data_IF_647955857553
#
_entry.id   IF_647955857553
#
_cell.length_a   1.000
_cell.length_b   1.000
_cell.length_c   1.000
_cell.angle_alpha   90.00
_cell.angle_beta   90.00
_cell.angle_gamma   90.00
#
_symmetry.space_group_name_H-M   'P 1'
#
loop_
_entity.id
_entity.type
_entity.pdbx_description
1 polymer ?
#
# COMPACT_ATOMS: atom_id res chain seq x y z
N UNK A 1 24.60 16.69 0.90
CA UNK A 1 23.54 15.72 1.13
C UNK A 1 24.50 14.59 0.23
N UNK A 2 25.14 14.52 -0.88
CA UNK A 2 25.31 13.72 -1.68
C UNK A 2 26.49 12.11 -1.07
N UNK A 3 27.12 12.55 -0.09
CA UNK A 3 27.84 12.15 0.57
C UNK A 3 27.21 11.22 1.79
N UNK A 4 25.85 11.02 1.91
CA UNK A 4 25.19 10.49 2.76
C UNK A 4 24.60 9.38 2.03
N UNK A 5 24.49 9.39 0.44
CA UNK A 5 23.49 9.09 -0.18
C UNK A 5 23.89 7.61 -1.28
N UNK A 6 23.26 5.82 -0.76
CA UNK A 6 23.72 5.50 -1.92
C UNK A 6 22.82 4.42 -2.55
N UNK A 7 23.41 4.91 -3.43
CA UNK A 7 22.62 4.02 -4.52
C UNK A 7 22.30 2.53 -5.13
N UNK A 8 21.37 1.71 -4.80
CA UNK A 8 21.72 0.46 -4.72
C UNK A 8 20.77 -0.53 -5.64
N UNK A 9 21.05 -1.15 -6.44
CA UNK A 9 19.97 -2.38 -7.30
C UNK A 9 18.61 -2.71 -6.59
N UNK A 10 17.69 -2.86 -7.48
CA UNK A 10 16.60 -3.80 -7.06
C UNK A 10 17.20 -4.77 -6.82
N UNK A 11 16.56 -5.96 -5.95
CA UNK A 11 16.91 -7.09 -6.37
C UNK A 11 17.77 -8.08 -6.26
N UNK A 12 19.00 -7.74 -6.04
CA UNK A 12 20.18 -8.18 -5.39
C UNK A 12 20.39 -7.97 -4.30
N UNK A 13 21.27 -8.64 -3.13
CA UNK A 13 21.86 -8.04 -1.71
C UNK A 13 23.02 -7.48 -1.94
N UNK A 14 23.10 -6.48 -1.32
CA UNK A 14 24.17 -5.35 -0.49
C UNK A 14 24.56 -5.50 0.65
N UNK A 15 25.97 -5.24 0.83
CA UNK A 15 26.68 -5.10 2.33
C UNK A 15 26.56 -4.17 2.33
N UNK A 16 26.18 -2.91 3.49
CA UNK A 16 26.58 -1.89 4.08
C UNK A 16 27.37 -1.82 5.25
N UNK A 17 28.85 -1.00 5.31
CA UNK A 17 29.01 -1.29 6.97
C UNK A 17 28.56 0.09 7.28
N UNK A 18 28.74 -0.54 8.45
CA UNK A 18 27.72 0.65 9.72
C UNK A 18 28.60 1.17 10.25
N UNK A 19 30.04 1.12 10.26
CA UNK A 19 30.97 1.34 11.37
C UNK A 19 31.99 1.65 10.21
N UNK A 20 33.29 2.54 10.59
CA UNK A 20 34.38 2.87 9.58
C UNK A 20 35.59 1.88 9.70
N UNK A 21 35.32 0.80 10.53
CA UNK A 21 36.27 -0.01 10.77
C UNK A 21 35.87 -1.39 9.92
N UNK A 22 34.85 -0.63 9.25
CA UNK A 22 34.05 -2.50 8.47
C UNK A 22 34.25 -3.83 9.41
N UNK A 23 34.06 -3.31 10.49
CA UNK A 23 33.74 -4.81 11.46
C UNK A 23 32.39 -5.35 11.21
N UNK A 24 31.98 -4.08 11.44
CA UNK A 24 30.10 -4.64 11.37
C UNK A 24 29.43 -3.80 10.30
N UNK A 25 28.32 -4.71 9.33
CA UNK A 25 27.92 -4.46 8.31
C UNK A 25 26.17 -5.34 8.50
N UNK A 26 25.50 -4.33 7.58
CA UNK A 26 23.74 -5.30 7.58
C UNK A 26 23.91 -5.53 5.83
N UNK A 27 23.27 -7.23 5.59
CA UNK A 27 22.70 -6.79 4.23
C UNK A 27 21.27 -6.23 3.85
N UNK A 28 21.64 -5.82 2.69
CA UNK A 28 20.10 -4.91 2.35
C UNK A 28 19.48 -5.39 1.09
N UNK A 29 18.50 -5.75 0.98
CA UNK A 29 17.71 -6.13 -0.37
C UNK A 29 16.39 -5.25 -0.65
N UNK A 30 16.45 -4.68 -1.40
CA UNK A 30 15.65 -3.91 -1.89
C UNK A 30 14.47 -4.33 -3.03
N UNK A 31 13.38 -4.53 -2.79
CA UNK A 31 12.21 -5.37 -3.72
C UNK A 31 10.89 -4.24 -3.82
N UNK A 32 10.06 -4.38 -5.11
CA UNK A 32 8.90 -3.97 -5.14
C UNK A 32 8.33 -4.38 -4.09
N UNK A 33 7.61 -2.97 -3.70
CA UNK A 33 6.14 -2.64 -2.68
C UNK A 33 5.06 -3.11 -3.39
N UNK A 34 5.17 -2.92 -4.79
CA UNK A 34 3.84 -2.72 -5.45
C UNK A 34 2.38 -1.61 -5.04
N UNK A 35 3.32 -0.35 -4.55
CA UNK A 35 2.45 0.37 -4.04
C UNK A 35 2.37 2.13 -5.03
N UNK A 36 3.34 2.27 -5.67
CA UNK A 36 3.55 3.00 -6.22
C UNK A 36 4.77 3.25 -7.32
N UNK A 37 5.14 3.77 -8.24
CA UNK A 37 6.62 3.63 -8.95
C UNK A 37 7.63 4.09 -7.59
N UNK A 38 8.97 3.72 -7.87
CA UNK A 38 10.03 3.58 -6.57
C UNK A 38 9.86 3.13 -5.39
N UNK A 39 8.24 2.56 -4.99
CA UNK A 39 8.67 2.27 -3.51
C UNK A 39 8.87 0.70 -3.56
N UNK A 40 9.75 0.60 -2.21
CA UNK A 40 10.15 -0.43 -1.86
C UNK A 40 9.99 -1.04 -0.46
N UNK A 41 10.04 -2.46 -0.59
CA UNK A 41 10.25 -3.08 0.89
C UNK A 41 11.62 -3.26 0.92
N UNK A 42 12.01 -3.32 1.59
CA UNK A 42 13.58 -3.31 2.61
C UNK A 42 13.79 -4.77 3.12
N UNK A 43 14.32 -5.75 2.76
CA UNK A 43 14.97 -7.12 3.91
C UNK A 43 16.52 -6.98 4.22
N UNK A 44 16.47 -6.39 5.88
CA UNK A 44 17.83 -6.35 6.33
C UNK A 44 18.19 -7.80 6.93
N UNK A 45 19.63 -7.97 6.62
CA UNK A 45 20.29 -9.43 7.54
C UNK A 45 21.11 -8.67 8.04
N UNK A 46 21.36 -9.34 9.36
CA UNK A 46 22.73 -8.85 10.21
C UNK A 46 23.00 -9.00 11.58
N UNK A 47 23.36 -9.04 12.62
CA UNK A 47 23.20 -9.15 13.94
C UNK A 47 22.00 -9.03 14.95
N UNK A 48 21.43 -8.48 14.40
CA UNK A 48 19.85 -7.79 14.72
C UNK A 48 18.82 -9.02 14.08
N UNK A 49 19.33 -9.75 13.73
CA UNK A 49 18.54 -10.85 12.76
C UNK A 49 17.89 -10.65 11.37
N UNK A 50 17.05 -11.02 11.28
CA UNK A 50 16.74 -10.78 9.85
C UNK A 50 14.96 -9.55 9.78
N UNK A 51 15.23 -8.78 9.21
CA UNK A 51 14.39 -7.71 9.76
C UNK A 51 13.33 -7.45 7.99
N UNK A 52 12.21 -7.30 8.26
CA UNK A 52 11.50 -7.31 6.85
C UNK A 52 10.35 -6.11 6.95
N UNK A 53 10.88 -4.64 6.49
CA UNK A 53 9.96 -3.16 6.11
C UNK A 53 9.47 -3.16 5.05
N UNK A 54 8.18 -3.46 5.02
CA UNK A 54 7.61 -3.20 3.96
C UNK A 54 7.19 -1.50 3.46
N UNK A 55 7.59 -0.84 4.32
CA UNK A 55 6.95 0.49 3.60
C UNK A 55 5.45 0.62 3.54
N UNK A 56 5.03 1.64 2.52
CA UNK A 56 3.72 1.36 2.45
C UNK A 56 3.75 0.34 1.11
N UNK A 57 2.86 -0.71 1.03
CA UNK A 57 2.53 -1.77 0.12
C UNK A 57 1.74 -2.20 0.09
N UNK A 58 1.23 -2.86 -1.99
CA UNK A 58 0.21 -3.92 -1.77
C UNK A 58 0.33 -4.98 -2.13
N UNK A 59 -0.35 -6.10 -1.32
CA UNK A 59 0.55 -7.27 -1.37
C UNK A 59 -0.32 -8.09 -2.58
N UNK A 60 0.22 -8.41 -3.81
CA UNK A 60 0.53 -9.23 -4.39
C UNK A 60 1.33 -10.63 -4.29
N UNK A 61 0.79 -11.92 -4.79
CA UNK A 61 1.14 -13.44 -4.99
C UNK A 61 2.47 -13.43 -5.40
N UNK A 62 3.15 -12.90 -6.33
CA UNK A 62 4.41 -12.63 -7.33
C UNK A 62 5.45 -12.20 -5.83
N UNK A 63 5.37 -11.49 -5.21
CA UNK A 63 6.29 -11.47 -3.83
C UNK A 63 6.87 -12.48 -3.23
N UNK A 64 6.10 -13.54 -3.38
CA UNK A 64 6.44 -15.15 -2.66
C UNK A 64 6.95 -15.94 -3.97
N UNK A 65 7.28 -15.48 -5.15
CA UNK A 65 7.81 -15.67 -6.19
C UNK A 65 9.25 -15.48 -5.97
N UNK A 66 9.71 -14.32 -5.66
CA UNK A 66 10.74 -13.23 -5.31
C UNK A 66 12.15 -14.34 -4.26
N UNK A 67 13.13 -15.10 -5.49
CA UNK A 67 13.90 -15.96 -4.87
C UNK A 67 14.77 -15.28 -3.46
N UNK A 68 15.15 -14.27 -3.08
CA UNK A 68 15.39 -13.68 -1.91
C UNK A 68 14.80 -13.98 -0.40
N UNK A 69 12.81 -13.60 -1.19
CA UNK A 69 12.04 -13.85 0.12
C UNK A 69 11.58 -15.48 0.38
N UNK A 70 11.73 -16.03 -0.54
CA UNK A 70 10.93 -17.21 -0.74
C UNK A 70 12.14 -17.58 -1.20
N UNK A 71 13.07 -18.35 -0.91
CA UNK A 71 14.13 -19.20 -1.72
C UNK A 71 13.12 -20.43 -2.11
N UNK A 72 13.53 -21.13 -3.20
CA UNK A 72 13.23 -22.10 -3.84
C UNK A 72 12.97 -23.63 -3.09
N UNK A 73 13.97 -23.78 -2.44
CA UNK A 73 14.24 -24.92 -1.42
C UNK A 73 13.11 -25.29 -0.10
N UNK A 74 12.09 -23.47 0.07
CA UNK A 74 11.16 -23.43 1.05
C UNK A 74 10.24 -23.19 -0.01
N UNK A 75 9.56 -23.75 -1.06
CA UNK A 75 8.52 -23.78 -1.44
C UNK A 75 7.95 -25.06 -1.60
N UNK A 76 6.62 -25.07 -0.76
CA UNK A 76 5.98 -26.33 -0.42
C UNK A 76 4.41 -26.35 -1.53
N UNK A 77 3.98 -27.14 -2.46
CA UNK A 77 3.13 -27.46 -3.22
C UNK A 77 1.86 -26.50 -3.04
N UNK A 78 1.49 -27.69 -1.33
CA UNK A 78 0.77 -27.31 -0.82
C UNK A 78 0.49 -25.96 0.13
N UNK A 79 1.26 -25.21 0.35
CA UNK A 79 1.61 -23.51 0.64
C UNK A 79 2.04 -22.74 -0.04
N UNK A 80 1.28 -22.00 -0.45
CA UNK A 80 1.95 -20.69 -0.41
C UNK A 80 2.97 -20.10 -0.20
N UNK A 81 4.83 -19.92 -0.83
CA UNK A 81 5.91 -19.71 -0.31
C UNK A 81 6.17 -19.67 0.97
N UNK A 82 7.18 -20.17 1.52
CA UNK A 82 7.11 -20.09 3.13
C UNK A 82 8.28 -18.69 2.87
N UNK A 83 8.44 -18.05 3.28
CA UNK A 83 9.10 -16.50 3.62
C UNK A 83 10.63 -17.28 3.97
N UNK A 84 11.79 -16.78 4.40
CA UNK A 84 12.62 -16.55 5.03
C UNK A 84 12.80 -16.46 6.39
N UNK A 85 13.21 -16.87 7.06
CA UNK A 85 12.93 -16.89 8.91
C UNK A 85 13.10 -15.34 9.24
N UNK A 86 11.66 -14.76 9.08
CA UNK A 86 11.57 -13.33 9.34
C UNK A 86 11.77 -13.05 10.91
N UNK A 87 12.72 -12.33 11.49
CA UNK A 87 12.70 -11.85 13.22
C UNK A 87 11.65 -11.22 13.28
N UNK A 88 12.01 -9.58 12.55
CA UNK A 88 10.99 -9.18 12.84
C UNK A 88 10.06 -8.30 11.63
N UNK A 89 8.96 -8.41 11.38
CA UNK A 89 8.30 -7.44 10.02
C UNK A 89 8.05 -6.24 10.67
N UNK A 90 8.03 -5.31 9.80
CA UNK A 90 7.68 -4.03 9.82
C UNK A 90 6.20 -3.81 8.58
N UNK A 91 4.82 -4.34 9.13
CA UNK A 91 4.10 -4.26 8.48
C UNK A 91 3.48 -2.69 8.17
N UNK A 92 2.93 -2.22 7.10
CA UNK A 92 2.20 -1.10 6.75
C UNK A 92 0.76 -2.16 6.96
N UNK A 93 0.02 -1.28 7.79
CA UNK A 93 -1.31 -1.59 8.81
C UNK A 93 -2.38 -0.37 8.07
N UNK A 94 -2.48 0.21 6.71
CA UNK A 94 -2.95 1.03 6.60
C UNK A 94 -4.72 0.68 6.75
N UNK A 95 -4.92 -0.29 6.24
CA UNK A 95 -6.41 -1.14 6.20
C UNK A 95 -6.44 -2.12 6.95
N UNK A 96 -5.42 -2.25 7.67
CA UNK A 96 -5.81 -3.55 8.83
C UNK A 96 -6.83 -3.71 9.80
N UNK A 97 -8.41 -3.76 8.89
CA UNK A 97 -9.43 -3.91 9.90
C UNK A 97 -10.38 -4.07 8.68
N UNK A 98 -10.80 -5.20 9.43
CA UNK A 98 -12.00 -6.08 8.29
C UNK A 98 -13.12 -5.77 7.58
N UNK A 99 -13.48 -4.50 8.24
CA UNK A 99 -14.13 -3.15 7.45
C UNK A 99 -13.68 -2.79 6.04
N UNK A 100 -12.64 -2.63 5.96
CA UNK A 100 -11.75 -2.62 4.84
C UNK A 100 -11.41 -3.83 3.64
N UNK A 101 -13.05 -4.65 3.23
CA UNK A 101 -12.63 -5.46 2.24
C UNK A 101 -12.53 -5.31 0.68
N UNK A 102 -12.01 -4.78 -0.12
CA UNK A 102 -11.72 -4.38 -1.05
C UNK A 102 -11.50 -5.37 -2.26
N UNK A 103 -11.36 -5.29 -3.78
CA UNK A 103 -11.61 -6.56 -4.87
C UNK A 103 -9.81 -5.99 -4.76
N UNK A 104 -9.25 -6.74 -5.41
CA UNK A 104 -7.91 -7.15 -6.27
C UNK A 104 -7.58 -5.56 -6.69
N UNK A 105 -6.73 -5.44 -7.56
CA UNK A 105 -6.40 -4.09 -8.66
C UNK A 105 -7.34 -4.50 -9.97
N UNK A 106 -6.96 -5.80 -10.34
CA UNK A 106 -7.66 -6.35 -11.12
C UNK A 106 -9.25 -6.56 -11.20
N UNK A 107 -9.89 -6.14 -10.42
CA UNK A 107 -11.45 -6.33 -10.07
C UNK A 107 -11.88 -4.92 -10.29
N UNK A 108 -10.70 -4.40 -9.32
CA UNK A 108 -11.56 -2.46 -9.56
C UNK A 108 -11.55 -1.72 -11.01
N UNK A 109 -10.47 -2.45 -11.23
CA UNK A 109 -9.82 -2.30 -12.98
C UNK A 109 -10.76 -2.57 -13.63
N UNK A 110 -11.59 -3.72 -13.84
CA UNK A 110 -12.56 -4.71 -14.65
C UNK A 110 -14.13 -3.55 -14.16
N UNK A 111 -14.23 -3.30 -12.53
CA UNK A 111 -15.01 -2.31 -12.82
C UNK A 111 -15.05 -0.96 -12.86
N UNK A 112 -14.07 -0.58 -13.14
CA UNK A 112 -13.66 0.79 -13.73
C UNK A 112 -13.73 1.12 -15.19
N UNK A 113 -13.60 -0.07 -15.88
CA UNK A 113 -13.60 0.23 -17.07
C UNK A 113 -15.07 -0.46 -17.66
N UNK A 114 -15.94 -0.84 -17.16
CA UNK A 114 -16.93 -1.09 -17.14
C UNK A 114 -17.97 0.23 -17.03
N UNK A 115 -17.82 0.96 -15.99
CA UNK A 115 -18.17 2.46 -15.45
C UNK A 115 -17.87 3.34 -17.02
N UNK A 116 -16.56 3.08 -17.43
CA UNK A 116 -16.29 4.18 -18.50
C UNK A 116 -16.69 3.87 -20.06
N UNK A 117 -16.88 2.61 -20.44
CA UNK A 117 -17.76 1.75 -21.32
C UNK A 117 -19.32 2.36 -21.51
N UNK A 118 -20.02 1.83 -20.21
CA UNK A 118 -20.88 2.03 -20.32
C UNK A 118 -21.43 3.79 -20.49
N UNK A 119 -20.18 4.45 -20.64
CA UNK A 119 -20.46 5.93 -20.07
C UNK A 119 -20.14 6.60 -21.09
N UNK A 120 -19.87 6.42 -22.51
CA UNK A 120 -19.31 6.07 -23.98
C UNK A 120 -19.66 8.05 -24.52
N UNK A 121 -18.90 8.46 -24.85
CA UNK A 121 -19.13 9.96 -25.30
C UNK A 121 -19.60 10.76 -24.48
N UNK A 122 -18.89 10.38 -22.84
CA UNK A 122 -18.94 11.48 -21.59
C UNK A 122 -17.32 11.92 -21.40
N UNK A 123 -17.26 12.83 -21.30
CA UNK A 123 -16.02 13.35 -20.46
C UNK A 123 -15.74 12.51 -19.09
N UNK A 124 -14.61 12.09 -18.93
CA UNK A 124 -14.11 11.41 -17.65
C UNK A 124 -13.04 12.51 -16.74
N UNK A 125 -13.78 12.97 -15.47
CA UNK A 125 -12.89 13.10 -14.55
C UNK A 125 -12.25 11.96 -13.34
N UNK A 126 -11.03 11.71 -13.66
CA UNK A 126 -10.38 10.52 -12.52
C UNK A 126 -9.89 11.40 -11.57
N UNK A 127 -10.61 11.40 -10.18
CA UNK A 127 -9.81 11.78 -8.99
C UNK A 127 -9.18 10.87 -8.36
N UNK A 128 -7.97 11.10 -8.54
CA UNK A 128 -6.81 10.46 -7.58
C UNK A 128 -5.46 11.12 -6.64
N UNK A 129 -4.67 10.72 -6.00
CA UNK A 129 -3.58 11.45 -5.28
C UNK A 129 -2.64 11.76 -6.29
N UNK A 130 -1.81 12.53 -5.63
CA UNK A 130 -0.71 13.03 -7.23
C UNK A 130 0.39 11.77 -7.24
N UNK A 131 0.64 10.60 -6.86
CA UNK A 131 1.42 9.82 -7.45
C UNK A 131 1.36 8.20 -7.22
N UNK A 132 1.31 7.29 -7.46
CA UNK A 132 0.06 6.41 -7.57
C UNK A 132 -1.13 6.33 -8.55
N UNK A 133 -1.35 4.88 -8.82
CA UNK A 133 -1.89 4.48 -9.90
C UNK A 133 -1.84 4.53 -11.52
N UNK A 134 -0.58 5.07 -11.70
CA UNK A 134 0.19 5.04 -12.95
C UNK A 134 -0.57 4.07 -13.64
N UNK A 135 -0.23 2.81 -13.03
CA UNK A 135 -0.49 1.51 -13.64
C UNK A 135 -2.15 1.82 -14.35
N UNK A 136 -3.30 1.78 -13.61
CA UNK A 136 -4.59 2.16 -14.42
C UNK A 136 -4.52 3.01 -15.55
N UNK A 137 -3.83 4.45 -15.23
CA UNK A 137 -3.77 5.59 -16.26
C UNK A 137 -3.38 4.69 -17.60
N UNK A 138 -2.23 3.99 -17.59
CA UNK A 138 -1.51 3.24 -18.71
C UNK A 138 -2.77 2.23 -19.40
N UNK A 139 -3.25 1.94 -18.59
CA UNK A 139 -4.07 0.46 -18.92
C UNK A 139 -5.19 1.33 -19.71
N UNK A 140 -6.37 2.54 -18.91
CA UNK A 140 -6.81 3.36 -19.63
C UNK A 140 -6.58 3.86 -20.97
N UNK A 141 -5.33 4.50 -21.16
CA UNK A 141 -4.82 4.98 -22.46
C UNK A 141 -4.93 4.41 -23.60
N UNK A 142 -4.11 2.76 -22.96
CA UNK A 142 -4.00 1.84 -24.19
C UNK A 142 -5.59 0.89 -24.21
N UNK A 143 -6.59 0.79 -23.27
CA UNK A 143 -7.73 0.40 -24.08
C UNK A 143 -8.79 1.16 -24.67
N UNK A 144 -8.70 2.23 -24.23
CA UNK A 144 -9.49 3.26 -24.86
C UNK A 144 -9.04 3.94 -26.36
N UNK A 145 -7.39 3.70 -26.41
CA UNK A 145 -7.01 4.73 -27.62
C UNK A 145 -6.83 5.98 -27.11
N UNK A 146 -6.61 6.62 -26.26
CA UNK A 146 -6.93 7.80 -25.62
C UNK A 146 -5.34 8.76 -24.81
N UNK A 147 -5.23 9.49 -25.07
CA UNK A 147 -4.22 10.87 -24.19
C UNK A 147 -4.92 10.49 -22.50
N UNK A 148 -4.33 10.41 -21.58
CA UNK A 148 -4.96 10.84 -20.20
C UNK A 148 -4.44 12.21 -20.24
N UNK A 149 -5.21 13.27 -19.97
CA UNK A 149 -4.65 14.74 -19.33
C UNK A 149 -4.91 14.67 -17.86
N UNK A 150 -3.69 15.03 -17.88
CA UNK A 150 -2.76 15.26 -16.67
C UNK A 150 -2.56 16.45 -16.36
N UNK A 151 -1.88 17.53 -15.54
CA UNK A 151 -1.21 18.55 -14.80
C UNK A 151 -0.37 18.48 -14.88
N UNK A 152 0.63 19.62 -15.42
CA UNK A 152 1.82 19.60 -15.28
C UNK A 152 3.18 18.80 -14.49
N UNK A 153 2.52 18.82 -12.99
CA UNK A 153 3.38 17.87 -12.13
C UNK A 153 3.25 16.86 -12.21
N UNK A 154 2.05 16.27 -12.77
CA UNK A 154 1.92 14.40 -13.49
C UNK A 154 3.04 14.19 -14.55
N UNK A 155 2.78 15.19 -15.73
CA UNK A 155 3.04 14.96 -16.28
C UNK A 155 4.79 15.00 -16.32
N UNK A 156 5.44 16.06 -15.94
CA UNK A 156 6.85 15.79 -15.14
C UNK A 156 6.94 14.42 -14.53
N UNK A 157 6.26 14.00 -14.20
CA UNK A 157 6.80 12.84 -12.70
C UNK A 157 6.74 11.65 -13.90
N UNK A 158 6.22 11.10 -15.25
CA UNK A 158 6.03 10.46 -15.78
C UNK A 158 6.91 10.58 -16.90
N UNK A 159 7.42 11.59 -17.16
CA UNK A 159 9.06 11.99 -17.93
C UNK A 159 10.26 11.80 -17.23
N UNK A 160 10.47 11.93 -15.62
CA UNK A 160 10.96 11.79 -15.27
C UNK A 160 11.10 10.33 -14.86
N UNK A 161 10.08 9.40 -14.37
CA UNK A 161 10.46 8.26 -14.03
C UNK A 161 9.78 6.99 -15.45
N UNK A 162 10.33 7.81 -16.64
CA UNK A 162 9.93 6.78 -18.14
C UNK A 162 8.61 6.23 -18.12
N UNK A 163 7.39 6.69 -17.56
CA UNK A 163 6.43 5.87 -17.42
C UNK A 163 5.19 6.05 -18.49
N UNK A 164 5.83 5.53 -19.95
CA UNK A 164 5.01 6.04 -21.03
C UNK A 164 4.69 7.52 -21.43
N UNK A 165 5.34 8.56 -21.01
CA UNK A 165 4.81 9.40 -21.07
C UNK A 165 4.03 10.34 -22.64
N UNK A 166 4.41 9.21 -23.64
CA UNK A 166 3.63 9.73 -24.66
C UNK A 166 2.29 9.08 -24.80
N UNK A 167 1.62 8.98 -23.53
CA UNK A 167 0.71 8.02 -23.20
C UNK A 167 -0.24 9.51 -22.18
N UNK A 168 -0.02 10.71 -22.31
CA UNK A 168 -0.31 11.53 -21.31
C UNK A 168 0.03 12.80 -22.45
N UNK A 169 -1.03 13.68 -21.75
CA UNK A 169 -0.68 15.07 -22.30
C UNK A 169 -1.45 16.01 -21.22
N UNK A 170 -0.87 17.40 -21.49
CA UNK A 170 -1.25 18.68 -20.39
C UNK A 170 -2.43 19.16 -20.98
N UNK A 171 -2.48 19.15 -22.34
CA UNK A 171 -3.33 20.01 -23.02
C UNK A 171 -5.30 18.88 -23.54
N UNK A 172 -6.28 19.63 -22.43
CA UNK A 172 -7.24 19.01 -22.34
C UNK A 172 -8.00 18.80 -23.91
N UNK A 173 -7.71 19.32 -24.86
CA UNK A 173 -8.34 18.82 -26.02
C UNK A 173 -8.24 17.50 -26.81
N UNK A 174 -6.80 17.14 -26.21
CA UNK A 174 -6.35 15.98 -26.93
C UNK A 174 -6.45 14.52 -26.34
N UNK A 175 -7.59 14.55 -25.41
CA UNK A 175 -8.09 13.39 -24.18
C UNK A 175 -9.20 14.09 -23.68
N UNK A 176 -10.15 12.67 -23.56
CA UNK A 176 -11.21 12.70 -22.73
C UNK A 176 -11.32 12.10 -21.34
N UNK A 177 -10.59 11.69 -21.15
CA UNK A 177 -9.84 11.12 -19.48
C UNK A 177 -9.00 12.19 -19.27
N UNK A 178 -9.51 12.72 -18.23
CA UNK A 178 -8.91 14.01 -17.41
C UNK A 178 -8.30 13.62 -15.65
N UNK A 179 -7.27 13.63 -15.75
CA UNK A 179 -6.90 13.06 -13.91
C UNK A 179 -7.05 14.27 -13.20
N UNK A 180 -7.66 14.21 -12.06
CA UNK A 180 -7.86 15.54 -11.31
C UNK A 180 -7.38 15.38 -9.97
N UNK A 181 -6.67 15.91 -8.88
CA UNK A 181 -6.59 15.93 -7.48
C UNK A 181 -7.54 15.59 -6.81
N UNK A 182 -7.83 14.57 -5.89
CA UNK A 182 -8.57 14.08 -5.35
C UNK A 182 -9.11 15.02 -3.93
N UNK A 183 -7.88 16.12 -3.67
CA UNK A 183 -8.09 17.04 -2.60
C UNK A 183 -8.97 18.37 -3.33
N UNK A 184 -8.79 18.14 -4.85
CA UNK A 184 -9.73 19.02 -5.35
C UNK A 184 -10.83 18.77 -5.90
N UNK A 185 -11.40 17.53 -5.37
CA UNK A 185 -13.29 16.80 -5.30
C UNK A 185 -14.01 18.06 -4.92
N UNK A 186 -13.68 18.48 -3.75
CA UNK A 186 -14.45 19.54 -3.37
C UNK A 186 -15.10 20.87 -4.00
N UNK A 187 -14.21 21.52 -4.69
CA UNK A 187 -14.07 22.33 -5.48
C UNK A 187 -14.86 22.05 -6.85
N UNK A 188 -15.13 20.72 -7.70
CA UNK A 188 -15.74 20.59 -8.33
C UNK A 188 -17.47 20.74 -8.44
N UNK A 189 -18.16 20.88 -8.96
CA UNK A 189 -19.48 20.39 -9.51
C UNK A 189 -19.93 19.73 -10.25
N UNK A 190 -20.63 18.58 -10.08
CA UNK A 190 -20.44 17.52 -11.37
C UNK A 190 -22.33 18.20 -11.96
N UNK A 191 -22.99 18.89 -11.38
CA UNK A 191 -24.21 19.78 -12.11
C UNK A 191 -23.57 20.35 -12.91
N UNK A 192 -22.83 21.28 -12.53
CA UNK A 192 -22.32 22.26 -13.54
C UNK A 192 -21.40 21.75 -14.84
N UNK A 193 -20.74 20.78 -14.20
CA UNK A 193 -19.84 20.32 -15.56
C UNK A 193 -20.66 19.76 -16.51
N UNK A 194 -21.90 19.14 -16.10
CA UNK A 194 -22.83 18.56 -17.13
C UNK A 194 -23.86 19.23 -17.94
N UNK A 195 -23.39 20.59 -17.50
CA UNK A 195 -24.17 21.59 -18.45
C UNK A 195 -23.52 21.89 -19.88
N UNK A 196 -22.31 21.71 -20.31
CA UNK A 196 -21.23 22.19 -20.62
C UNK A 196 -20.79 20.79 -21.83
N UNK A 197 -20.51 19.74 -21.15
CA UNK A 197 -20.66 18.39 -21.70
C UNK A 197 -20.80 17.38 -20.62
N UNK A 198 -21.33 16.21 -21.18
CA UNK A 198 -21.56 14.84 -20.56
C UNK A 198 -20.31 14.13 -19.80
N UNK A 199 -20.72 14.65 -18.53
CA UNK A 199 -19.28 14.56 -18.07
C UNK A 199 -19.46 12.97 -16.56
N UNK A 200 -18.98 12.54 -16.46
CA UNK A 200 -18.91 11.34 -14.95
C UNK A 200 -17.72 11.90 -14.34
N UNK A 201 -17.59 11.44 -12.98
CA UNK A 201 -16.86 11.69 -12.06
C UNK A 201 -16.28 10.29 -10.94
N UNK A 202 -15.18 9.95 -11.14
CA UNK A 202 -15.05 8.80 -10.72
C UNK A 202 -13.54 8.85 -9.72
N UNK A 203 -13.71 8.27 -8.74
CA UNK A 203 -13.22 8.17 -7.28
C UNK A 203 -12.68 7.11 -7.91
N UNK A 204 -11.08 6.75 -7.19
CA UNK A 204 -10.24 5.62 -7.20
C UNK A 204 -9.84 5.77 -5.32
N UNK A 205 -10.71 5.44 -5.17
CA UNK A 205 -9.95 4.87 -3.40
C UNK A 205 -10.26 3.93 -2.37
N UNK A 206 -9.69 3.15 -1.88
CA UNK A 206 -9.88 2.32 -1.12
C UNK A 206 -10.43 2.40 0.33
N UNK A 207 -10.89 3.66 0.67
CA UNK A 207 -11.75 4.35 2.17
C UNK A 207 -13.01 3.94 1.75
N UNK A 208 -13.76 3.09 2.46
CA UNK A 208 -14.88 2.99 2.53
C UNK A 208 -15.91 4.05 2.94
N UNK A 209 -15.33 4.57 3.91
CA UNK A 209 -16.27 5.84 4.29
C UNK A 209 -16.19 7.15 3.73
N UNK A 210 -15.28 7.47 3.17
CA UNK A 210 -14.88 8.60 2.84
C UNK A 210 -15.42 8.56 1.02
N UNK A 211 -15.52 9.89 0.53
CA UNK A 211 -16.01 10.29 -0.87
C UNK A 211 -17.14 10.08 -1.48
N UNK A 212 -18.15 9.97 -0.21
CA UNK A 212 -19.69 8.87 -0.34
C UNK A 212 -20.39 10.06 -1.08
N UNK A 213 -21.24 10.43 -2.16
CA UNK A 213 -22.08 10.93 -2.59
C UNK A 213 -22.94 10.16 -3.58
N UNK A 214 -24.81 10.73 -3.00
CA UNK A 214 -25.52 9.84 -4.07
C UNK A 214 -25.75 10.94 -4.92
N UNK A 215 -25.09 11.18 -5.75
CA UNK A 215 -25.00 11.52 -7.27
C UNK A 215 -25.10 10.92 -8.84
N UNK A 216 -26.22 11.38 -9.40
CA UNK A 216 -25.88 10.74 -10.90
C UNK A 216 -24.82 11.37 -11.31
N UNK A 217 -23.94 10.40 -12.43
CA UNK A 217 -22.93 10.27 -13.12
C UNK A 217 -21.12 10.11 -11.82
N UNK A 218 -21.34 10.08 -10.63
CA UNK A 218 -20.65 9.98 -9.55
C UNK A 218 -20.48 8.52 -9.18
N UNK A 219 -19.27 8.16 -9.18
CA UNK A 219 -18.76 6.51 -8.99
C UNK A 219 -17.52 6.62 -8.29
N UNK A 220 -17.77 5.54 -7.32
CA UNK A 220 -16.52 5.15 -6.49
C UNK A 220 -16.06 4.10 -6.55
N UNK A 221 -14.84 3.68 -7.29
CA UNK A 221 -14.19 2.64 -7.38
C UNK A 221 -13.18 1.93 -6.03
N UNK A 222 -13.15 1.32 -5.63
CA UNK A 222 -12.68 0.29 -5.00
C UNK A 222 -11.31 0.28 -4.99
N UNK A 223 -10.31 1.04 -5.63
CA UNK A 223 -9.19 1.15 -5.73
C UNK A 223 -8.29 1.23 -4.84
N UNK A 224 -7.57 0.47 -4.43
CA UNK A 224 -6.75 0.76 -3.23
C UNK A 224 -4.72 0.57 -3.93
N UNK A 225 -3.54 1.74 -3.43
CA UNK A 225 -2.46 1.13 -3.76
C UNK A 225 -1.96 0.18 -2.63
N UNK A 226 -2.79 0.28 -1.30
CA UNK A 226 -2.34 -0.21 -0.38
C UNK A 226 -3.12 -1.58 0.41
N UNK A 227 -2.46 -2.69 0.64
CA UNK A 227 -3.13 -4.18 0.99
C UNK A 227 -4.47 -4.09 1.97
N UNK A 228 -5.55 -4.70 0.86
CA UNK A 228 -6.96 -4.70 2.64
C UNK A 228 -5.90 -5.85 3.46
N UNK A 229 -7.12 -6.09 4.54
CA UNK A 229 -7.24 -6.58 5.43
C UNK A 229 -6.98 -8.25 5.33
N UNK A 230 -7.26 -8.56 4.09
CA UNK A 230 -7.09 -10.52 3.89
C UNK A 230 -5.94 -10.25 2.92
N UNK A 231 -5.43 -9.56 2.69
CA UNK A 231 -4.00 -9.84 1.82
C UNK A 231 -2.86 -9.65 2.85
N UNK A 232 -3.12 -8.65 3.91
CA UNK A 232 -2.37 -8.67 5.07
C UNK A 232 -1.86 -9.88 5.62
N UNK A 233 -3.44 -10.16 5.81
CA UNK A 233 -3.79 -11.91 6.75
C UNK A 233 -2.47 -12.83 5.85
N UNK A 234 -2.58 -12.65 4.65
CA UNK A 234 -2.37 -13.72 3.44
C UNK A 234 -0.70 -13.25 3.60
N UNK A 235 -0.15 -12.45 3.69
CA UNK A 235 1.65 -11.60 3.77
C UNK A 235 1.38 -12.53 5.14
N UNK A 236 1.26 -11.90 6.43
CA UNK A 236 1.93 -12.26 7.27
C UNK A 236 1.74 -13.56 7.74
N UNK A 237 0.84 -14.53 7.57
CA UNK A 237 0.72 -15.94 7.41
C UNK A 237 2.42 -16.74 6.68
N UNK A 238 2.04 -15.95 5.37
CA UNK A 238 3.42 -16.32 4.77
C UNK A 238 4.43 -16.20 5.01
N UNK A 239 4.62 -14.96 6.00
CA UNK A 239 6.14 -13.92 6.32
C UNK A 239 6.20 -15.53 7.84
N UNK A 240 5.43 -15.34 8.37
CA UNK A 240 5.28 -16.07 9.60
C UNK A 240 6.31 -15.26 10.67
N UNK A 241 6.65 -14.02 11.04
CA UNK A 241 7.78 -13.91 11.68
C UNK A 241 7.84 -14.39 13.51
N UNK A 242 8.97 -13.55 13.93
CA UNK A 242 8.98 -13.74 15.66
C UNK A 242 8.07 -12.73 16.22
N UNK A 243 8.25 -11.12 15.39
CA UNK A 243 7.95 -10.06 16.13
C UNK A 243 7.10 -9.39 14.87
N UNK A 244 5.75 -9.12 14.98
CA UNK A 244 5.07 -8.04 14.19
C UNK A 244 4.93 -6.51 14.50
N UNK A 245 5.09 -5.48 13.95
CA UNK A 245 5.37 -4.40 14.15
C UNK A 245 4.53 -3.45 13.09
N UNK A 246 3.80 -2.56 13.69
CA UNK A 246 3.19 -1.95 12.58
C UNK A 246 3.11 -0.35 12.72
N UNK A 247 3.67 -0.14 11.49
CA UNK A 247 3.97 1.28 10.70
C UNK A 247 2.93 2.02 11.17
N UNK A 248 2.05 2.31 10.83
CA UNK A 248 1.08 3.08 11.10
C UNK A 248 0.19 3.30 12.26
N UNK A 249 1.21 4.59 12.74
CA UNK A 249 0.51 4.65 14.04
C UNK A 249 -0.86 5.71 14.10
N UNK A 250 -1.73 4.87 14.50
CA UNK A 250 -3.26 5.61 14.32
C UNK A 250 -3.81 5.95 15.56
N UNK A 251 -3.68 7.69 15.53
CA UNK A 251 -4.47 8.01 16.82
C UNK A 251 -5.83 7.60 16.99
N UNK A 252 -6.88 7.71 16.27
CA UNK A 252 -7.95 6.76 16.07
C UNK A 252 -8.34 5.30 16.18
N UNK A 253 -6.95 4.72 16.29
CA UNK A 253 -7.66 3.12 16.52
C UNK A 253 -8.90 2.33 16.99
N UNK A 254 -9.72 2.52 15.88
CA UNK A 254 -11.13 0.87 16.52
C UNK A 254 -10.55 -0.30 16.86
N UNK A 255 -11.65 -0.29 17.99
CA UNK A 255 -11.55 -1.62 18.46
C UNK A 255 -11.70 -2.82 17.41
N UNK A 256 -12.43 -2.60 16.28
CA UNK A 256 -11.66 -3.61 14.96
C UNK A 256 -10.45 -3.94 14.25
N UNK A 257 -10.06 -3.00 14.59
CA UNK A 257 -8.66 -2.95 13.67
C UNK A 257 -7.43 -3.22 14.93
N UNK A 258 -7.88 -2.73 16.44
CA UNK A 258 -6.99 -3.40 17.11
C UNK A 258 -7.12 -4.75 17.27
N UNK A 259 -8.00 -5.51 18.04
CA UNK A 259 -8.94 -6.75 17.30
C UNK A 259 -8.02 -7.66 16.29
N UNK A 260 -8.02 -7.09 15.01
CA UNK A 260 -7.57 -7.85 13.87
C UNK A 260 -5.89 -7.62 14.13
N UNK A 261 -5.47 -6.66 14.80
CA UNK A 261 -4.11 -6.52 14.86
C UNK A 261 -3.81 -7.66 16.03
N UNK A 262 -4.29 -7.90 16.57
CA UNK A 262 -4.19 -8.65 18.03
C UNK A 262 -3.96 -10.41 17.60
N UNK A 263 -4.54 -10.20 16.52
CA UNK A 263 -5.36 -11.95 15.90
C UNK A 263 -4.03 -11.87 15.10
N UNK A 264 -3.72 -11.19 14.51
CA UNK A 264 -2.34 -11.57 13.41
C UNK A 264 -1.24 -12.03 14.34
N UNK A 265 -1.02 -11.02 15.42
CA UNK A 265 -0.52 -11.37 16.47
C UNK A 265 -0.28 -12.97 17.01
N UNK A 266 -1.40 -13.40 17.52
CA UNK A 266 -1.87 -14.52 17.84
C UNK A 266 -1.15 -15.76 17.13
N UNK A 267 -2.03 -15.41 16.15
CA UNK A 267 -2.14 -16.79 14.80
C UNK A 267 -0.86 -16.88 13.93
N UNK A 268 -0.22 -16.12 13.57
CA UNK A 268 0.76 -16.01 12.76
C UNK A 268 2.02 -15.83 12.92
N UNK A 269 2.38 -15.00 14.55
CA UNK A 269 3.64 -15.21 14.76
C UNK A 269 4.16 -15.96 15.75
N UNK A 270 5.65 -16.27 15.45
CA UNK A 270 6.30 -17.75 16.03
C UNK A 270 6.22 -17.51 17.06
N UNK A 271 6.02 -18.76 18.06
CA UNK A 271 6.31 -18.79 19.72
C UNK A 271 7.51 -19.03 19.89
N UNK A 272 8.77 -18.35 20.02
CA UNK A 272 9.68 -18.50 20.31
C UNK A 272 10.05 -19.58 21.62
N UNK A 273 11.09 -20.09 21.85
CA UNK A 273 11.16 -22.05 22.61
C UNK A 273 11.00 -21.32 23.80
N UNK A 274 11.19 -19.98 24.56
CA UNK A 274 11.85 -19.12 26.04
C UNK A 274 10.50 -17.44 25.80
N UNK A 275 9.44 -17.87 26.18
CA UNK A 275 8.61 -16.00 26.03
C UNK A 275 9.26 -15.92 27.87
N UNK A 276 10.32 -16.28 28.72
CA UNK A 276 10.24 -15.69 29.70
C UNK A 276 12.06 -14.64 29.47
N UNK A 277 12.54 -14.85 28.45
CA UNK A 277 13.86 -14.13 28.02
C UNK A 277 13.14 -12.93 27.70
N UNK A 278 12.16 -12.95 27.06
CA UNK A 278 12.00 -12.12 26.11
C UNK A 278 11.35 -10.42 27.15
N UNK A 279 11.26 -10.38 28.09
CA UNK A 279 11.64 -9.03 28.87
C UNK A 279 12.18 -7.88 28.57
N UNK A 280 13.28 -8.49 28.23
CA UNK A 280 14.59 -7.35 27.97
C UNK A 280 15.18 -7.43 26.41
N UNK A 281 14.05 -7.59 25.59
CA UNK A 281 14.21 -7.06 24.32
C UNK A 281 13.50 -5.98 24.11
N UNK A 282 14.60 -4.72 23.93
CA UNK A 282 13.94 -3.28 23.88
C UNK A 282 12.66 -2.78 23.19
N UNK A 283 12.89 -3.73 22.08
CA UNK A 283 11.91 -3.16 20.99
C UNK A 283 10.60 -3.86 21.05
N UNK A 284 10.61 -5.75 21.30
CA UNK A 284 9.29 -5.97 22.17
C UNK A 284 8.96 -5.12 23.29
N UNK A 285 9.51 -5.04 24.02
CA UNK A 285 9.30 -3.98 25.56
C UNK A 285 8.46 -2.65 25.33
N UNK A 286 9.21 -2.49 23.74
CA UNK A 286 8.43 -0.95 23.42
C UNK A 286 6.93 -0.87 22.66
N UNK A 287 7.10 -2.33 21.83
CA UNK A 287 5.97 -2.33 21.46
C UNK A 287 4.97 -2.77 21.81
N UNK A 288 5.00 -3.94 23.19
CA UNK A 288 4.12 -4.38 24.28
C UNK A 288 2.94 -3.62 25.02
N UNK A 289 4.26 -2.47 25.80
CA UNK A 289 4.10 -1.11 26.01
C UNK A 289 2.86 -0.14 25.29
N UNK A 290 3.58 0.39 24.34
CA UNK A 290 2.39 0.59 23.57
C UNK A 290 0.99 0.15 23.03
N UNK A 291 0.92 -1.27 22.74
CA UNK A 291 -0.30 -1.73 22.48
C UNK A 291 -0.87 -1.76 23.81
N UNK A 292 -0.54 -1.96 25.22
CA UNK A 292 -0.92 -1.87 26.32
C UNK A 292 -1.85 -0.47 27.03
N UNK A 293 -0.72 0.50 26.22
CA UNK A 293 -1.41 1.94 26.57
C UNK A 293 -2.68 2.24 25.68
N UNK A 294 -2.69 1.49 24.50
CA UNK A 294 -3.39 2.15 23.40
C UNK A 294 -4.76 1.35 23.70
N UNK A 295 -4.90 0.15 23.85
CA UNK A 295 -5.83 -0.59 24.84
C UNK A 295 -6.20 -0.33 25.93
N UNK A 296 -5.83 0.50 26.64
CA UNK A 296 -5.95 1.40 27.87
C UNK A 296 -6.78 2.82 27.63
N UNK A 297 -6.39 3.31 26.22
CA UNK A 297 -6.76 4.32 25.79
C UNK A 297 -8.33 4.05 25.27
N UNK A 298 -8.30 2.88 25.10
CA UNK A 298 -9.79 2.74 24.08
C UNK A 298 -10.93 2.28 25.23
N UNK A 299 -10.50 1.44 26.17
CA UNK A 299 -11.53 1.27 27.50
C UNK A 299 -12.06 2.35 27.72
N UNK A 300 -10.85 3.51 28.23
CA UNK A 300 -11.18 5.17 28.79
C UNK A 300 -12.47 5.71 27.90
N UNK A 301 -11.83 5.57 26.38
CA UNK A 301 -13.28 6.23 25.61
C UNK A 301 -14.29 5.75 25.62
N UNK A 302 -14.66 4.03 25.71
CA UNK A 302 -16.03 3.37 25.85
C UNK A 302 -16.81 3.48 26.82
N UNK A 303 -15.67 3.66 28.08
CA UNK A 303 -16.57 4.32 29.47
C UNK A 303 -16.80 5.81 29.19
N UNK A 304 -16.71 6.84 29.17
CA UNK A 304 -16.45 8.20 28.33
C UNK A 304 -17.72 7.99 27.61
N UNK A 305 -18.79 7.39 26.78
CA UNK A 305 -19.50 7.41 25.69
C UNK A 305 -20.54 6.35 26.43
N UNK A 306 -20.53 6.00 27.47
CA UNK A 306 -21.73 5.04 28.17
C UNK A 306 -23.00 6.28 28.43
N UNK A 307 -23.91 5.51 28.42
CA UNK A 307 -25.78 5.75 27.80
C UNK A 307 -26.02 7.54 28.16
#
# INVERSE_FOLDING_TARGET
MKDYTIALSMDEEHWIYLDETKKEGVSVVLMDAMHCPGAVMFLFKGKIGTVLHTGDFRFHPQMLEHPLLCPPERKNPEMMGIMVDVDYLHLDNTFANPEYDFPTREEAYTCLKNIVNTHKGYRVFLFSYHLGKEEVLLNLAEEFETLIVVGEDRMRMAQIMNLKPHLFTTDPSEGWIHVKNIKDLKSWDIEECNKDEPTIFIILTGWNDKYNRNLPFYFKVPYSSHSNYRELEKFVRACCPKNLIFNVDDRAITKKRLEFQQYLMKEYCRKGPNTSLALNDPVKGFVQRRFEEKSKTLANKEEKQGP
#
